data_IF_628947370501
#
_entry.id   IF_628947370501
#
_cell.length_a   1.000
_cell.length_b   1.000
_cell.length_c   1.000
_cell.angle_alpha   90.00
_cell.angle_beta   90.00
_cell.angle_gamma   90.00
#
_symmetry.space_group_name_H-M   'P 1'
#
loop_
_entity.id
_entity.type
_entity.pdbx_description
1 polymer ?
#
# COMPACT_ATOMS: atom_id res chain seq x y z
N UNK A 1 -7.29 -7.07 5.24
CA UNK A 1 -7.30 -6.72 6.40
C UNK A 1 -8.35 -5.03 6.26
N UNK A 2 -9.65 -4.86 7.41
CA UNK A 2 -9.53 -4.02 7.69
C UNK A 2 -9.25 -3.26 8.75
N UNK A 3 -8.54 -1.76 8.54
CA UNK A 3 -8.13 -1.16 9.33
C UNK A 3 -8.09 0.17 9.54
N UNK A 4 -8.51 0.97 10.76
CA UNK A 4 -8.56 2.47 10.39
C UNK A 4 -7.29 3.55 10.21
N UNK A 5 -7.39 4.73 10.30
CA UNK A 5 -6.08 5.89 10.15
C UNK A 5 -6.25 6.37 8.57
N UNK A 6 -6.55 5.28 8.06
CA UNK A 6 -6.88 5.61 6.21
C UNK A 6 -5.51 5.16 5.85
N UNK A 7 -5.20 5.43 4.45
CA UNK A 7 -4.02 5.15 3.77
C UNK A 7 -2.69 5.72 4.31
N UNK A 8 -3.11 7.11 4.38
CA UNK A 8 -1.45 7.72 5.14
C UNK A 8 -0.62 6.78 6.05
N UNK A 9 -1.48 6.25 7.12
CA UNK A 9 -1.45 5.27 8.13
C UNK A 9 -0.23 3.94 7.67
N UNK A 10 -0.66 3.98 6.36
CA UNK A 10 0.03 2.84 5.41
C UNK A 10 1.93 3.53 5.14
N UNK A 11 1.38 4.50 5.12
CA UNK A 11 3.02 4.92 4.63
C UNK A 11 4.15 4.67 5.64
N UNK A 12 3.72 4.46 6.88
CA UNK A 12 4.65 3.80 7.68
C UNK A 12 4.34 2.58 8.48
N UNK A 13 3.14 2.15 8.42
CA UNK A 13 2.83 0.39 8.66
C UNK A 13 3.88 -0.47 7.80
N UNK A 14 3.25 0.10 6.03
CA UNK A 14 3.98 -1.02 5.44
C UNK A 14 6.00 -1.04 5.49
N UNK A 15 6.35 -0.54 5.51
CA UNK A 15 7.91 0.22 5.71
C UNK A 15 8.13 -0.64 7.34
N UNK A 16 7.21 -0.43 8.27
CA UNK A 16 7.72 -0.92 9.88
C UNK A 16 7.71 -2.21 9.68
N UNK A 17 6.95 -3.04 8.63
CA UNK A 17 6.48 -4.66 8.94
C UNK A 17 7.22 -5.24 7.64
N UNK A 18 7.99 -4.80 6.27
CA UNK A 18 8.18 -5.35 5.07
C UNK A 18 9.67 -4.54 4.85
N UNK A 19 10.22 -3.77 5.29
CA UNK A 19 11.35 -3.05 5.00
C UNK A 19 12.83 -3.53 6.06
N UNK A 20 13.28 -4.48 5.93
CA UNK A 20 14.33 -5.08 6.42
C UNK A 20 16.16 -3.86 6.24
N UNK A 21 16.29 -4.23 5.24
CA UNK A 21 17.12 -3.06 4.21
C UNK A 21 16.59 -2.07 3.38
N UNK A 22 16.59 -2.30 2.10
CA UNK A 22 16.10 -1.52 1.34
C UNK A 22 15.04 -1.60 0.45
N UNK A 23 13.89 -0.26 0.17
CA UNK A 23 12.88 -0.30 -0.61
C UNK A 23 12.90 0.75 -2.15
N UNK A 24 12.69 0.18 -2.94
CA UNK A 24 12.59 1.06 -4.09
C UNK A 24 10.94 1.59 -3.86
N UNK A 25 11.28 2.71 -4.59
CA UNK A 25 10.15 4.04 -4.83
C UNK A 25 9.60 4.84 -6.39
N UNK A 26 8.63 4.47 -6.83
CA UNK A 26 8.79 4.75 -8.19
C UNK A 26 7.74 6.32 -7.46
N UNK A 27 8.46 7.66 -7.67
CA UNK A 27 7.67 8.45 -7.05
C UNK A 27 6.76 9.78 -8.30
N UNK A 28 5.88 9.28 -8.47
CA UNK A 28 4.65 10.04 -9.71
C UNK A 28 3.98 10.81 -8.81
N UNK A 29 4.31 10.65 -7.57
CA UNK A 29 3.00 12.42 -7.27
C UNK A 29 3.32 12.43 -5.87
N UNK A 30 3.00 13.52 -4.70
CA UNK A 30 2.82 14.02 -3.67
C UNK A 30 2.12 12.67 -2.82
N UNK A 31 1.85 11.67 -2.79
CA UNK A 31 1.82 10.76 -2.30
C UNK A 31 2.73 9.77 -2.12
N UNK A 32 2.90 9.08 -3.26
CA UNK A 32 4.17 8.56 -3.62
C UNK A 32 5.39 8.85 -2.85
N UNK A 33 5.67 10.37 -2.96
CA UNK A 33 6.88 11.33 -2.31
C UNK A 33 6.56 10.99 -0.52
N UNK A 34 5.65 11.10 -0.23
CA UNK A 34 5.18 11.27 1.35
C UNK A 34 5.30 9.81 2.05
N UNK A 35 4.90 8.56 1.03
CA UNK A 35 4.71 7.24 1.28
C UNK A 35 6.39 7.11 1.42
N UNK A 36 7.49 7.35 0.44
CA UNK A 36 8.79 7.27 0.38
C UNK A 36 9.80 8.28 1.68
N UNK A 37 9.40 9.43 2.13
CA UNK A 37 9.65 10.04 3.40
C UNK A 37 9.57 9.06 4.94
N UNK A 38 8.17 8.52 4.46
CA UNK A 38 7.91 7.76 6.28
C UNK A 38 9.29 6.43 6.04
N UNK A 39 9.09 6.14 4.97
CA UNK A 39 10.04 4.69 4.46
C UNK A 39 11.57 4.84 5.12
N UNK A 40 11.75 6.02 5.00
CA UNK A 40 13.06 6.62 5.60
C UNK A 40 13.24 6.49 6.76
N UNK A 41 12.44 5.84 7.86
CA UNK A 41 12.75 6.17 9.20
C UNK A 41 13.52 4.63 9.22
N UNK A 42 13.25 3.74 8.83
CA UNK A 42 12.95 2.27 8.78
C UNK A 42 14.04 1.65 8.04
N UNK A 43 14.75 2.55 6.92
CA UNK A 43 15.75 1.89 6.01
C UNK A 43 15.91 2.67 5.37
N UNK A 44 16.90 1.78 4.15
CA UNK A 44 17.22 2.81 2.95
C UNK A 44 15.86 3.04 2.07
N UNK A 45 16.02 3.97 1.27
CA UNK A 45 15.19 4.23 0.68
C UNK A 45 15.41 4.44 -1.13
N UNK A 46 15.59 3.78 -1.82
CA UNK A 46 15.91 4.22 -3.50
C UNK A 46 14.63 4.60 -4.21
N UNK A 47 14.69 6.12 -4.44
CA UNK A 47 13.99 6.27 -5.55
C UNK A 47 14.29 6.11 -7.07
N UNK A 48 13.86 5.07 -7.72
CA UNK A 48 14.01 4.56 -9.14
C UNK A 48 13.42 5.60 -10.23
N UNK A 49 12.69 6.47 -10.05
CA UNK A 49 12.35 7.47 -11.18
C UNK A 49 11.38 8.11 -10.23
N UNK A 50 11.93 9.25 -10.90
CA UNK A 50 10.48 10.75 -10.26
C UNK A 50 9.99 11.49 -11.78
N UNK A 51 8.66 11.47 -11.57
CA UNK A 51 8.50 12.77 -12.54
C UNK A 51 8.02 14.46 -11.70
N UNK A 52 9.04 14.33 -10.99
CA UNK A 52 8.59 15.46 -9.50
C UNK A 52 9.06 16.90 -11.22
N UNK A 53 10.22 16.45 -11.95
CA UNK A 53 10.93 17.58 -12.81
C UNK A 53 10.02 18.24 -13.63
N UNK A 54 8.55 17.23 -14.05
CA UNK A 54 7.33 17.82 -14.65
C UNK A 54 6.15 18.03 -13.83
N UNK A 55 6.19 18.22 -12.54
CA UNK A 55 5.09 18.53 -11.51
C UNK A 55 4.35 17.07 -11.99
N UNK A 56 5.23 16.21 -11.83
CA UNK A 56 4.37 14.98 -11.95
C UNK A 56 3.03 14.65 -12.92
N UNK A 57 3.37 15.27 -14.49
CA UNK A 57 2.64 15.26 -15.19
C UNK A 57 2.61 13.92 -16.39
N UNK A 58 3.50 13.04 -15.72
CA UNK A 58 3.77 12.18 -16.60
C UNK A 58 3.65 10.53 -15.85
N UNK A 59 4.15 9.68 -16.32
CA UNK A 59 4.22 8.37 -15.58
C UNK A 59 5.87 7.78 -16.42
N UNK A 60 6.98 7.62 -15.30
CA UNK A 60 7.96 7.37 -15.95
C UNK A 60 8.23 5.77 -16.53
N UNK A 61 9.24 5.83 -17.41
CA UNK A 61 9.06 4.28 -18.30
C UNK A 61 10.25 3.87 -17.97
N UNK A 62 11.53 4.92 -18.14
CA UNK A 62 12.65 4.02 -18.19
C UNK A 62 13.50 4.19 -17.07
N UNK A 63 12.73 2.93 -16.54
CA UNK A 63 13.88 2.86 -14.98
C UNK A 63 14.25 1.30 -14.80
N UNK A 64 15.13 1.07 -13.81
CA UNK A 64 15.33 -0.45 -13.25
C UNK A 64 14.32 -0.64 -11.64
N UNK A 65 14.20 -1.56 -11.78
CA UNK A 65 13.59 -2.03 -9.97
C UNK A 65 14.79 -2.55 -9.94
N UNK A 66 15.68 -2.64 -8.45
CA UNK A 66 16.41 -3.18 -7.83
C UNK A 66 16.33 -4.49 -7.28
N UNK A 67 17.11 -5.36 -8.18
CA UNK A 67 16.34 -7.03 -7.09
C UNK A 67 17.16 -7.04 -5.74
N UNK A 68 17.67 -6.22 -5.19
CA UNK A 68 18.23 -5.73 -4.01
C UNK A 68 17.60 -5.36 -2.98
N UNK A 69 16.42 -4.76 -3.40
CA UNK A 69 15.42 -4.37 -2.62
C UNK A 69 14.14 -5.43 -1.97
N UNK A 70 13.94 -5.13 -0.83
CA UNK A 70 13.25 -5.83 0.01
C UNK A 70 11.46 -5.28 -0.72
N UNK A 71 11.35 -4.30 -1.10
CA UNK A 71 9.97 -4.14 -2.10
C UNK A 71 9.87 -3.33 -2.81
N UNK A 72 9.56 -3.02 -4.24
CA UNK A 72 8.90 -2.28 -4.90
C UNK A 72 7.99 -1.03 -4.84
N UNK A 73 7.56 -0.37 -4.68
CA UNK A 73 6.27 0.75 -3.56
C UNK A 73 6.44 1.87 -4.97
N UNK A 74 4.78 1.67 -5.60
CA UNK A 74 3.75 2.71 -6.55
C UNK A 74 2.66 2.57 -5.60
N UNK A 75 2.12 4.30 -6.31
CA UNK A 75 1.08 4.74 -6.13
C UNK A 75 0.39 5.10 -7.48
N UNK A 76 -0.44 3.79 -7.80
CA UNK A 76 -0.85 3.65 -8.83
C UNK A 76 -1.76 4.45 -9.56
N UNK A 77 -2.65 5.72 -8.91
CA UNK A 77 -3.58 6.67 -9.61
C UNK A 77 -3.27 7.93 -8.57
N UNK A 78 -2.28 8.99 -8.99
CA UNK A 78 -2.07 10.10 -8.24
C UNK A 78 -3.26 11.22 -8.81
N UNK A 79 -4.27 11.26 -8.23
CA UNK A 79 -5.63 11.88 -7.91
C UNK A 79 -5.13 13.72 -8.57
N UNK A 80 -4.22 14.21 -7.42
CA UNK A 80 -4.12 15.14 -7.49
C UNK A 80 -3.53 15.85 -9.20
N UNK A 81 -2.57 14.77 -9.76
CA UNK A 81 -1.83 15.44 -10.97
C UNK A 81 -2.49 14.81 -12.29
N UNK A 82 -3.96 13.95 -11.77
CA UNK A 82 -4.54 13.04 -13.07
C UNK A 82 -3.68 12.09 -13.81
N UNK A 83 -2.34 11.55 -13.09
CA UNK A 83 -1.65 10.57 -14.03
C UNK A 83 -2.33 8.90 -13.59
N UNK A 84 -1.93 8.11 -14.15
CA UNK A 84 -2.41 6.48 -13.64
C UNK A 84 -1.38 5.25 -14.28
N UNK A 85 -1.35 4.37 -13.56
CA UNK A 85 -0.93 3.06 -14.34
C UNK A 85 -1.71 2.15 -14.70
N UNK A 86 -1.97 1.70 -15.56
CA UNK A 86 -3.39 1.14 -15.67
C UNK A 86 -3.04 -0.40 -16.17
N UNK A 87 -2.06 -0.61 -15.83
CA UNK A 87 -1.63 -2.13 -16.09
C UNK A 87 -0.80 -2.79 -14.79
N UNK A 88 -1.14 -4.06 -14.43
CA UNK A 88 -0.09 -4.95 -13.79
C UNK A 88 1.00 -4.98 -13.79
N UNK A 89 1.89 -4.39 -13.16
CA UNK A 89 2.78 -4.64 -13.27
C UNK A 89 3.89 -5.88 -13.28
N UNK A 90 4.83 -6.01 -14.24
CA UNK A 90 5.74 -7.33 -13.77
C UNK A 90 6.73 -6.90 -12.92
N UNK A 91 6.72 -7.21 -11.59
CA UNK A 91 7.83 -6.57 -10.89
C UNK A 91 9.13 -8.04 -10.67
N UNK A 92 10.16 -7.57 -10.24
CA UNK A 92 11.12 -8.64 -9.77
C UNK A 92 11.22 -9.28 -8.50
N UNK A 93 10.74 -8.34 -7.47
CA UNK A 93 10.83 -7.92 -6.55
C UNK A 93 8.98 -8.63 -5.82
N UNK A 94 9.24 -8.10 -4.33
CA UNK A 94 7.36 -8.17 -3.70
C UNK A 94 7.30 -6.14 -4.21
N UNK A 95 5.55 -6.27 -5.24
CA UNK A 95 5.47 -5.43 -5.32
C UNK A 95 4.50 -4.99 -4.20
N UNK A 96 4.32 -3.29 -4.08
CA UNK A 96 3.40 -3.05 -2.89
C UNK A 96 2.75 -1.41 -4.00
N UNK A 97 1.29 -1.92 -3.75
CA UNK A 97 0.26 -0.70 -4.49
C UNK A 97 -0.51 0.06 -3.55
N UNK A 98 -0.09 1.73 -3.78
CA UNK A 98 -1.78 1.99 -2.98
C UNK A 98 -2.55 2.79 -3.72
N UNK A 99 -3.22 1.70 -3.99
CA UNK A 99 -4.92 1.73 -4.91
C UNK A 99 -5.96 2.47 -4.03
N UNK A 100 -5.59 3.92 -3.18
CA UNK A 100 -6.82 4.03 -2.62
C UNK A 100 -7.62 4.86 -3.62
N UNK A 101 -7.04 5.66 -4.74
CA UNK A 101 -7.71 6.02 -6.00
C UNK A 101 -8.62 5.66 -7.09
N UNK A 102 -8.00 4.58 -7.19
CA UNK A 102 -8.80 3.61 -8.53
C UNK A 102 -8.56 2.15 -8.58
N UNK A 103 -8.76 1.45 -6.56
CA UNK A 103 -9.19 -0.19 -7.14
C UNK A 103 -10.60 0.02 -6.98
N UNK A 104 -11.07 -1.49 -7.89
CA UNK A 104 -12.40 -1.63 -8.02
C UNK A 104 -12.88 -0.49 -9.41
N UNK A 105 -12.02 0.27 -9.99
CA UNK A 105 -11.84 0.80 -10.96
C UNK A 105 -11.93 0.21 -12.09
N UNK A 106 -10.73 -0.84 -12.50
CA UNK A 106 -10.88 -2.03 -13.39
C UNK A 106 -10.42 -3.42 -13.08
N UNK A 107 -10.14 -4.54 -13.49
CA UNK A 107 -9.71 -6.22 -13.09
C UNK A 107 -8.48 -5.57 -12.25
N UNK A 108 -7.89 -6.30 -11.51
CA UNK A 108 -6.86 -6.42 -10.73
C UNK A 108 -6.26 -7.52 -10.71
N UNK A 109 -4.89 -8.33 -11.43
CA UNK A 109 -4.38 -9.19 -11.34
C UNK A 109 -3.55 -9.34 -9.82
N UNK A 110 -4.42 -10.01 -8.61
CA UNK A 110 -3.88 -9.61 -7.21
C UNK A 110 -2.62 -10.60 -7.00
N UNK A 111 -2.55 -10.94 -8.08
CA UNK A 111 -1.26 -12.34 -7.63
C UNK A 111 0.08 -11.76 -8.18
N UNK A 112 -0.24 -10.93 -8.76
CA UNK A 112 1.19 -9.89 -8.91
C UNK A 112 1.46 -8.98 -7.96
N UNK A 113 0.87 -8.83 -7.05
CA UNK A 113 0.85 -7.65 -5.90
C UNK A 113 0.94 -8.79 -4.66
N UNK A 114 2.56 -8.34 -4.12
CA UNK A 114 2.91 -9.12 -2.28
C UNK A 114 2.01 -8.35 -1.56
N UNK A 115 1.54 -7.25 -1.74
CA UNK A 115 0.57 -6.07 -1.05
C UNK A 115 -0.33 -5.18 -1.87
N UNK A 116 -1.35 -4.89 -1.93
CA UNK A 116 -2.49 -3.86 -2.19
C UNK A 116 -2.88 -3.45 -0.84
N UNK A 117 -2.90 -2.21 -0.70
CA UNK A 117 -3.59 -1.29 -0.29
C UNK A 117 -4.18 0.42 -0.28
N UNK A 118 -5.08 0.53 0.50
CA UNK A 118 -5.64 2.10 0.40
C UNK A 118 -6.78 2.43 1.39
N UNK A 119 -7.18 3.48 1.05
CA UNK A 119 -8.68 4.56 1.76
C UNK A 119 -9.64 4.00 1.08
N UNK A 120 -10.89 3.75 1.91
CA UNK A 120 -12.07 3.65 1.31
C UNK A 120 -12.70 4.66 0.60
N UNK A 121 -11.98 6.26 1.19
CA UNK A 121 -13.17 7.60 1.27
C UNK A 121 -12.76 8.10 -0.29
N UNK A 122 -12.00 7.54 -1.79
CA UNK A 122 -12.57 8.04 -2.93
C UNK A 122 -13.14 6.66 -3.74
N UNK A 123 -12.90 5.70 -4.03
CA UNK A 123 -13.54 5.18 -5.23
C UNK A 123 -14.50 3.39 -4.52
N UNK A 124 -14.06 3.50 -3.34
CA UNK A 124 -15.00 2.38 -2.85
C UNK A 124 -15.80 2.41 -1.48
N UNK A 125 -15.95 3.69 -0.70
CA UNK A 125 -16.71 3.90 -0.08
C UNK A 125 -16.39 5.00 1.16
N UNK A 126 -16.68 5.23 1.87
CA UNK A 126 -16.51 6.37 3.20
C UNK A 126 -15.21 6.83 3.62
N UNK A 127 -14.95 7.72 4.19
CA UNK A 127 -13.87 7.80 5.10
C UNK A 127 -13.85 6.70 6.66
N UNK A 128 -13.10 5.98 6.62
CA UNK A 128 -12.71 5.58 8.19
C UNK A 128 -12.41 4.38 8.47
N UNK A 129 -12.48 3.54 6.64
CA UNK A 129 -11.84 2.42 6.71
C UNK A 129 -10.48 2.57 5.72
N UNK A 130 -9.70 1.38 6.00
CA UNK A 130 -8.31 1.33 5.27
C UNK A 130 -8.22 0.12 4.78
N UNK A 131 -8.48 -0.58 3.63
CA UNK A 131 -8.25 -1.97 3.37
C UNK A 131 -6.74 -2.32 2.82
N UNK A 132 -6.70 -3.49 3.31
CA UNK A 132 -5.13 -4.24 2.99
C UNK A 132 -5.23 -5.84 2.57
N UNK A 133 -4.83 -5.57 1.03
CA UNK A 133 -4.69 -6.53 0.69
C UNK A 133 -3.14 -7.56 0.43
N UNK A 134 -2.73 -8.11 1.29
CA UNK A 134 -1.52 -8.29 1.82
C UNK A 134 -1.14 -9.99 1.15
N UNK A 135 -0.14 -10.88 1.07
CA UNK A 135 0.09 -11.70 0.91
C UNK A 135 0.76 -12.60 2.28
N UNK A 136 0.17 -13.66 2.08
CA UNK A 136 0.18 -14.52 3.84
C UNK A 136 1.91 -14.74 4.19
N UNK A 137 2.74 -15.07 3.54
CA UNK A 137 4.04 -15.01 3.97
C UNK A 137 4.44 -13.72 4.22
N UNK A 138 4.18 -12.53 3.93
CA UNK A 138 4.72 -11.21 4.51
C UNK A 138 4.20 -11.30 5.80
N UNK A 139 3.01 -11.82 6.60
CA UNK A 139 2.98 -11.56 7.98
C UNK A 139 3.49 -12.26 9.16
N UNK A 140 4.61 -13.67 8.07
CA UNK A 140 5.49 -13.88 8.86
C UNK A 140 6.60 -13.28 8.75
N UNK A 141 7.52 -12.05 8.41
CA UNK A 141 8.26 -11.22 8.30
C UNK A 141 8.23 -10.39 9.10
N UNK A 142 9.86 -10.68 9.78
CA UNK A 142 9.59 -10.41 11.51
C UNK A 142 11.19 -9.34 11.70
N UNK A 143 11.28 -8.87 11.42
CA UNK A 143 12.87 -7.71 11.03
C UNK A 143 13.00 -6.79 12.33
N UNK A 144 11.53 -7.05 13.09
CA UNK A 144 12.45 -5.53 14.08
C UNK A 144 11.01 -5.80 15.05
N UNK A 145 11.34 -5.35 16.63
CA UNK A 145 10.08 -5.50 17.55
C UNK A 145 9.31 -4.58 16.73
N UNK A 146 7.26 -5.16 16.79
CA UNK A 146 6.95 -3.65 16.30
C UNK A 146 5.81 -3.33 17.30
N UNK A 147 5.01 -2.56 17.75
CA UNK A 147 4.12 -2.09 18.09
C UNK A 147 3.09 -3.13 18.04
N UNK A 148 1.34 -3.35 18.34
CA UNK A 148 1.01 -4.24 18.40
C UNK A 148 0.08 -3.73 17.29
N UNK A 149 -0.61 -2.49 17.47
CA UNK A 149 -0.95 -1.93 16.43
C UNK A 149 -0.58 -1.80 15.16
N UNK A 150 0.51 -1.42 14.89
CA UNK A 150 1.38 -1.68 13.62
C UNK A 150 1.70 -3.03 13.11
N UNK A 151 1.54 -4.23 13.41
CA UNK A 151 1.89 -5.37 13.33
C UNK A 151 0.82 -5.81 12.31
N UNK A 152 1.37 -6.48 10.97
CA UNK A 152 -0.17 -6.91 10.28
C UNK A 152 -0.15 -8.60 11.05
N UNK A 153 0.34 -8.96 11.47
CA UNK A 153 -0.18 -9.86 12.15
C UNK A 153 -0.95 -10.06 13.29
N UNK A 154 -0.70 -9.36 13.94
CA UNK A 154 -1.90 -8.83 14.94
C UNK A 154 -3.44 -9.26 14.48
N UNK A 155 -3.33 -8.03 13.61
CA UNK A 155 -4.71 -8.04 12.94
C UNK A 155 -5.39 -8.74 12.17
N UNK A 156 -4.61 -9.63 11.39
CA UNK A 156 -4.41 -11.21 10.15
C UNK A 156 -4.98 -12.21 11.09
N UNK A 157 -4.89 -12.49 13.06
CA UNK A 157 -4.92 -13.61 13.70
C UNK A 157 -6.04 -14.83 13.09
N UNK A 158 -5.48 -15.33 12.89
CA UNK A 158 -6.83 -16.26 12.26
C UNK A 158 -7.06 -17.89 13.61
N UNK A 159 -6.82 -17.58 14.44
CA UNK A 159 -6.85 -18.69 15.44
C UNK A 159 -8.43 -18.48 16.20
N UNK A 160 -9.27 -17.54 15.76
CA UNK A 160 -10.47 -17.86 16.47
C UNK A 160 -11.23 -16.40 15.39
N UNK A 161 -10.95 -17.09 13.78
CA UNK A 161 -11.51 -15.92 12.80
C UNK A 161 -11.84 -14.69 13.01
N UNK A 162 -11.10 -13.80 14.08
CA UNK A 162 -11.07 -12.58 14.42
C UNK A 162 -9.98 -11.83 13.24
N UNK A 163 -9.92 -12.06 12.10
CA UNK A 163 -9.37 -10.96 11.13
C UNK A 163 -10.10 -9.75 11.53
N UNK A 164 -9.12 -8.59 11.30
CA UNK A 164 -9.48 -7.18 11.59
C UNK A 164 -10.44 -6.87 12.69
N UNK A 165 -10.11 -7.56 13.85
CA UNK A 165 -11.09 -7.24 14.99
C UNK A 165 -10.24 -7.20 16.25
N UNK A 166 -8.75 -7.29 16.03
CA UNK A 166 -7.80 -7.16 17.21
C UNK A 166 -8.34 -5.39 18.30
N UNK A 167 -9.10 -4.98 17.30
CA UNK A 167 -9.57 -3.88 18.03
C UNK A 167 -10.79 -3.47 17.30
N UNK A 168 -11.75 -2.97 18.36
CA UNK A 168 -13.12 -2.31 17.67
C UNK A 168 -13.09 -1.73 15.98
N UNK A 169 -13.39 -2.23 14.67
CA UNK A 169 -13.30 -1.86 13.78
C UNK A 169 -14.38 -0.93 13.13
N UNK A 170 -14.01 0.14 12.33
CA UNK A 170 -15.02 1.01 11.55
C UNK A 170 -15.91 -0.20 10.94
N UNK A 171 -16.79 -0.41 11.89
CA UNK A 171 -18.20 -0.95 11.23
C UNK A 171 -18.98 -0.37 10.29
N UNK A 172 -19.76 0.16 10.27
CA UNK A 172 -20.27 1.19 9.77
C UNK A 172 -20.11 1.73 8.14
N UNK A 173 -18.62 2.44 8.32
CA UNK A 173 -17.76 2.40 7.01
C UNK A 173 -17.46 1.47 6.34
N UNK A 174 -17.31 -0.05 6.82
CA UNK A 174 -17.17 -1.63 6.18
C UNK A 174 -18.62 -2.10 5.58
N UNK A 175 -19.74 -1.85 6.46
CA UNK A 175 -21.00 -1.98 5.66
C UNK A 175 -21.57 -1.49 4.72
N UNK A 176 -21.03 0.15 4.79
CA UNK A 176 -21.37 1.14 3.32
C UNK A 176 -20.68 1.13 1.91
N UNK A 177 -19.28 0.32 2.10
CA UNK A 177 -18.15 -0.23 1.37
C UNK A 177 -19.04 -1.32 0.68
N UNK A 178 -19.52 -2.48 1.61
CA UNK A 178 -19.81 -3.63 1.28
C UNK A 178 -21.32 -3.43 -0.16
N UNK A 179 -22.30 -2.45 0.38
CA UNK A 179 -23.45 -2.19 -0.01
C UNK A 179 -22.63 -1.46 -1.38
N UNK A 180 -21.68 -0.57 -1.25
CA UNK A 180 -21.23 -0.28 -3.21
C UNK A 180 -20.83 -0.79 -3.79
N UNK A 181 -20.12 -2.53 -3.36
CA UNK A 181 -19.63 -3.47 -4.26
C UNK A 181 -20.50 -4.50 -4.15
N UNK A 182 -22.03 -4.44 -3.76
CA UNK A 182 -22.77 -5.37 -4.34
C UNK A 182 -22.92 -5.07 -6.23
#
# INVERSE_FOLDING_TARGET
>A
LFLGGGASTQFFHVPANLLNKKAAYLQTGVWAKKAAKEAKFYGEVEVVASSEDKTYSYIPKDYVIPTDADYFHITTNNTIYGTEIRYDMDCPIDLVADMSSDIMSRPVDVTKYAMIYGGAQKNVGPAGVTFVIIRRDLLEKNYRPLQTMVNYKTHAADEDRNISMFNTPPVFPIFVMFEILK
#
